data_IF_896527458013
#
_entry.id   IF_896527458013
#
_cell.length_a   1.000
_cell.length_b   1.000
_cell.length_c   1.000
_cell.angle_alpha   90.00
_cell.angle_beta   90.00
_cell.angle_gamma   90.00
#
_symmetry.space_group_name_H-M   'P 1'
#
loop_
_entity.id
_entity.type
_entity.pdbx_description
1 polymer ?
#
# COMPACT_ATOMS: atom_id res chain seq x y z
N UNK A 1 -5.60 -18.15 51.65
CA UNK A 1 -4.28 -18.10 52.24
C UNK A 1 -3.35 -17.61 50.98
N UNK A 2 -2.78 -16.89 50.87
CA UNK A 2 -2.22 -15.75 51.23
C UNK A 2 -2.06 -14.58 49.43
N UNK A 3 -2.06 -13.52 49.86
CA UNK A 3 -2.14 -12.26 48.67
C UNK A 3 -0.80 -11.78 48.31
N UNK A 4 -0.52 -12.07 47.62
CA UNK A 4 0.72 -11.20 47.20
C UNK A 4 0.90 -10.16 46.40
N UNK A 5 1.12 -8.67 46.95
CA UNK A 5 0.66 -7.50 46.22
C UNK A 5 1.72 -7.26 44.81
N UNK A 6 1.71 -6.51 43.87
CA UNK A 6 2.61 -6.43 43.19
C UNK A 6 3.77 -4.97 43.44
N UNK A 7 4.74 -5.16 43.15
CA UNK A 7 5.98 -4.13 43.26
C UNK A 7 6.22 -3.02 41.95
N UNK A 8 6.02 -1.77 42.90
CA UNK A 8 6.30 -0.75 42.51
C UNK A 8 7.72 -0.41 42.12
N UNK A 9 8.59 -0.40 41.00
CA UNK A 9 9.46 0.46 40.91
C UNK A 9 9.11 1.91 40.20
N UNK A 10 9.63 2.94 40.79
CA UNK A 10 9.12 3.99 40.74
C UNK A 10 10.75 4.39 40.44
N UNK A 11 10.92 5.07 39.48
CA UNK A 11 12.65 5.57 39.17
C UNK A 11 12.78 7.20 39.40
N UNK A 12 12.99 7.64 40.37
CA UNK A 12 13.28 8.65 40.76
C UNK A 12 15.01 8.93 40.08
N UNK A 13 15.02 10.15 39.07
CA UNK A 13 15.76 10.74 38.89
C UNK A 13 15.73 12.30 39.42
N UNK A 14 16.32 12.79 40.08
CA UNK A 14 16.58 14.47 40.51
C UNK A 14 17.75 14.68 40.20
N UNK A 15 18.51 15.35 40.00
CA UNK A 15 20.03 15.41 39.50
C UNK A 15 20.34 16.81 39.16
N UNK A 16 19.91 18.07 40.20
CA UNK A 16 20.56 19.02 40.30
C UNK A 16 21.90 19.58 39.30
N UNK A 17 21.68 20.58 38.27
CA UNK A 17 22.79 20.88 38.38
C UNK A 17 22.44 22.35 38.15
N UNK A 18 22.90 23.72 38.82
CA UNK A 18 22.65 24.90 38.75
C UNK A 18 24.58 25.48 38.48
N UNK A 19 24.71 26.11 37.02
CA UNK A 19 25.54 27.59 37.40
C UNK A 19 25.61 28.34 35.85
N UNK A 20 25.46 29.48 36.44
CA UNK A 20 25.76 30.78 35.90
C UNK A 20 26.71 30.57 34.49
N UNK A 21 25.83 31.27 33.40
CA UNK A 21 26.82 31.49 32.70
C UNK A 21 25.86 32.79 31.85
N UNK A 22 26.22 34.13 31.85
CA UNK A 22 26.16 34.95 30.93
C UNK A 22 24.93 35.07 30.09
N UNK A 23 24.12 36.01 29.79
CA UNK A 23 22.83 36.25 29.12
C UNK A 23 23.57 37.55 27.98
N UNK A 24 23.59 36.65 26.91
CA UNK A 24 24.05 37.44 25.38
C UNK A 24 22.54 37.74 24.56
N UNK A 25 22.07 38.63 24.73
CA UNK A 25 20.83 39.48 24.02
C UNK A 25 21.25 39.09 22.18
N UNK A 26 20.72 37.57 21.97
CA UNK A 26 20.66 38.01 20.26
C UNK A 26 19.72 38.82 19.85
N UNK A 27 19.65 39.77 18.93
CA UNK A 27 18.43 40.48 18.45
C UNK A 27 17.22 39.16 17.94
N UNK A 28 16.40 39.29 18.12
CA UNK A 28 15.12 38.34 17.19
C UNK A 28 15.21 39.11 16.27
N UNK A 29 15.84 38.42 14.59
CA UNK A 29 15.06 38.53 13.45
C UNK A 29 13.86 37.95 13.60
N UNK A 30 12.88 38.73 12.83
CA UNK A 30 11.48 37.68 13.17
C UNK A 30 12.00 36.75 11.19
N UNK A 31 11.96 35.88 11.21
CA UNK A 31 11.97 35.04 10.50
C UNK A 31 10.83 35.08 9.33
N UNK A 32 11.05 34.95 8.55
CA UNK A 32 9.70 35.04 7.46
C UNK A 32 9.44 33.61 7.43
N UNK A 33 8.72 33.08 8.45
CA UNK A 33 7.85 31.75 8.44
C UNK A 33 6.33 32.45 6.98
N UNK A 34 5.87 31.44 6.06
CA UNK A 34 4.72 31.80 5.81
C UNK A 34 3.93 31.72 6.32
N UNK A 35 2.51 32.71 6.23
CA UNK A 35 2.02 32.81 7.72
C UNK A 35 0.81 31.72 7.49
N UNK A 36 0.51 31.33 8.64
CA UNK A 36 -0.61 29.66 8.99
C UNK A 36 -1.73 30.44 8.24
N UNK A 37 -2.30 31.15 7.92
CA UNK A 37 -3.28 31.30 6.57
C UNK A 37 -3.27 30.77 5.30
N UNK A 38 -2.06 30.91 4.52
CA UNK A 38 -1.63 30.74 3.87
C UNK A 38 -1.56 29.23 3.06
N UNK A 39 -1.05 28.45 4.44
CA UNK A 39 -1.16 26.80 4.17
C UNK A 39 -2.58 26.21 4.43
N UNK A 40 -3.45 27.07 5.07
CA UNK A 40 -4.57 26.58 5.63
C UNK A 40 -5.71 26.88 4.20
N UNK A 41 -5.79 28.04 3.25
CA UNK A 41 -6.47 28.18 2.36
C UNK A 41 -6.05 26.81 0.79
N UNK A 42 -4.94 26.38 0.95
CA UNK A 42 -4.29 25.45 0.18
C UNK A 42 -5.87 24.36 0.59
N UNK A 43 -5.26 23.56 1.64
CA UNK A 43 -6.19 22.65 2.16
C UNK A 43 -7.75 22.54 1.95
N UNK A 44 -8.37 24.42 2.25
CA UNK A 44 -10.26 24.19 2.21
C UNK A 44 -10.57 24.10 0.51
N UNK A 45 -9.41 24.43 -0.54
CA UNK A 45 -9.99 24.09 -1.81
C UNK A 45 -10.50 22.77 -2.54
N UNK A 46 -9.75 21.78 -1.46
CA UNK A 46 -9.79 20.29 -2.32
C UNK A 46 -10.46 19.79 -1.68
N UNK A 47 -11.76 18.95 -2.97
CA UNK A 47 -12.91 18.31 -2.88
C UNK A 47 -12.65 16.49 -3.05
N UNK A 48 -13.83 16.33 -3.29
CA UNK A 48 -13.76 14.57 -3.29
C UNK A 48 -13.64 14.11 -4.99
N UNK A 49 -13.89 15.27 -6.05
CA UNK A 49 -13.30 14.87 -7.12
C UNK A 49 -11.47 14.85 -7.28
N UNK A 50 -11.22 16.04 -6.23
CA UNK A 50 -9.64 15.82 -6.43
C UNK A 50 -8.96 14.37 -5.74
N UNK A 51 -9.17 14.62 -4.30
CA UNK A 51 -9.22 13.35 -4.22
C UNK A 51 -9.36 12.27 -4.37
N UNK A 52 -10.22 11.83 -5.26
CA UNK A 52 -10.72 10.75 -6.22
C UNK A 52 -9.67 10.74 -7.23
N UNK A 53 -9.80 11.40 -8.11
CA UNK A 53 -8.26 11.99 -9.04
C UNK A 53 -6.89 11.49 -8.90
N UNK A 54 -6.25 11.85 -7.63
CA UNK A 54 -5.14 12.07 -6.50
C UNK A 54 -5.33 10.29 -6.55
N UNK A 55 -6.18 9.62 -5.96
CA UNK A 55 -6.23 8.28 -5.73
C UNK A 55 -6.31 7.04 -6.60
N UNK A 56 -6.74 7.91 -7.90
CA UNK A 56 -6.92 7.01 -9.47
C UNK A 56 -5.50 6.86 -9.82
N UNK A 57 -4.67 8.14 -9.77
CA UNK A 57 -3.37 8.37 -9.84
C UNK A 57 -2.31 6.86 -9.59
N UNK A 58 -3.00 7.29 -8.32
CA UNK A 58 -1.90 6.00 -6.84
C UNK A 58 -1.75 4.68 -7.53
N UNK A 59 -3.03 4.11 -7.92
CA UNK A 59 -3.55 3.00 -8.16
C UNK A 59 -2.90 2.83 -9.37
N UNK A 60 -3.23 3.77 -10.18
CA UNK A 60 -2.67 3.44 -11.97
C UNK A 60 -1.34 3.31 -12.16
N UNK A 61 -0.66 4.13 -10.93
CA UNK A 61 0.65 3.87 -10.59
C UNK A 61 1.27 1.95 -10.58
N UNK A 62 0.78 2.23 -9.06
CA UNK A 62 0.84 0.58 -8.40
C UNK A 62 0.61 -0.73 -9.40
N UNK A 63 -0.71 -0.40 -10.11
CA UNK A 63 -0.84 -1.65 -11.40
C UNK A 63 0.44 -1.43 -12.11
N UNK A 64 0.83 -0.22 -12.93
CA UNK A 64 1.89 -0.29 -13.76
C UNK A 64 3.21 -0.74 -13.01
N UNK A 65 3.58 -1.16 -11.70
CA UNK A 65 4.69 -1.84 -10.90
C UNK A 65 4.50 -3.23 -10.96
N UNK A 66 3.16 -3.52 -10.56
CA UNK A 66 2.74 -5.11 -10.41
C UNK A 66 2.83 -5.43 -11.53
N UNK A 67 2.47 -5.07 -12.97
CA UNK A 67 3.20 -5.46 -13.75
C UNK A 67 4.20 -6.11 -13.86
N UNK A 68 5.18 -5.20 -13.37
CA UNK A 68 6.64 -5.19 -13.65
C UNK A 68 6.90 -6.56 -12.17
N UNK A 69 6.70 -6.68 -11.89
CA UNK A 69 7.11 -7.33 -10.65
C UNK A 69 6.44 -8.90 -11.10
N UNK A 70 5.23 -9.44 -11.15
CA UNK A 70 4.60 -10.86 -11.47
C UNK A 70 5.38 -11.51 -12.81
N UNK A 71 6.00 -11.16 -13.75
CA UNK A 71 6.92 -11.91 -14.26
C UNK A 71 7.70 -12.45 -13.92
N UNK A 72 8.42 -11.30 -12.84
CA UNK A 72 9.67 -11.97 -12.05
C UNK A 72 9.17 -12.92 -10.78
N UNK A 73 7.90 -12.85 -9.88
CA UNK A 73 7.42 -13.59 -9.28
C UNK A 73 7.45 -15.03 -9.99
N UNK A 74 6.51 -15.05 -11.28
CA UNK A 74 6.28 -16.18 -11.76
C UNK A 74 7.54 -16.99 -12.12
N UNK A 75 8.66 -16.20 -12.78
CA UNK A 75 9.61 -16.78 -12.91
C UNK A 75 10.59 -17.87 -11.47
N UNK A 76 10.28 -16.92 -11.02
CA UNK A 76 10.87 -17.36 -9.18
C UNK A 76 10.33 -18.41 -8.59
N UNK A 77 8.75 -18.57 -9.07
CA UNK A 77 7.85 -19.74 -8.20
C UNK A 77 8.44 -21.06 -8.50
N UNK A 78 8.85 -21.98 -7.72
CA UNK A 78 9.03 -23.18 -7.89
C UNK A 78 7.80 -24.09 -7.86
N UNK A 79 6.60 -24.02 -7.26
CA UNK A 79 5.36 -24.45 -7.74
C UNK A 79 4.29 -24.33 -8.66
N UNK A 80 4.27 -24.78 -9.68
CA UNK A 80 3.76 -24.40 -11.11
C UNK A 80 2.50 -24.47 -10.93
N UNK A 81 1.20 -24.33 -9.72
CA UNK A 81 0.60 -24.02 -9.07
C UNK A 81 0.63 -22.65 -8.84
N UNK A 82 1.07 -21.65 -8.27
CA UNK A 82 1.77 -20.70 -8.02
C UNK A 82 2.50 -20.01 -8.97
N UNK A 83 3.18 -20.66 -9.63
CA UNK A 83 3.48 -19.72 -11.05
C UNK A 83 2.55 -19.26 -11.75
N UNK A 84 1.44 -19.96 -12.15
CA UNK A 84 0.14 -20.39 -13.20
C UNK A 84 -0.59 -19.20 -12.65
N UNK A 85 -0.37 -19.34 -10.94
CA UNK A 85 -1.64 -17.93 -10.45
C UNK A 85 -0.90 -16.56 -10.65
N UNK A 86 -0.11 -16.30 -10.66
CA UNK A 86 1.04 -15.38 -11.10
C UNK A 86 1.02 -14.94 -12.50
N UNK A 87 0.98 -15.93 -13.03
CA UNK A 87 0.73 -15.65 -14.78
C UNK A 87 -0.61 -15.01 -15.30
N UNK A 88 -1.39 -15.82 -14.15
CA UNK A 88 -2.63 -15.61 -14.42
C UNK A 88 -3.49 -13.90 -14.25
N UNK A 89 -2.75 -13.57 -13.34
CA UNK A 89 -3.10 -12.35 -12.39
C UNK A 89 -2.22 -11.25 -13.25
N UNK A 90 -1.54 -11.73 -13.54
CA UNK A 90 -0.89 -10.51 -14.93
C UNK A 90 -1.63 -10.35 -16.00
N UNK A 91 -2.02 -11.15 -16.64
CA UNK A 91 -3.47 -10.80 -17.78
C UNK A 91 -4.05 -10.03 -17.23
N UNK A 92 -4.89 -10.23 -15.95
CA UNK A 92 -6.07 -9.88 -15.33
C UNK A 92 -5.52 -8.65 -15.20
N UNK A 93 -4.00 -8.14 -14.69
CA UNK A 93 -3.42 -6.74 -14.03
C UNK A 93 -3.75 -5.83 -15.45
N UNK A 94 -3.37 -6.46 -16.75
CA UNK A 94 -3.41 -5.51 -17.74
C UNK A 94 -4.77 -4.98 -18.29
N UNK A 95 -5.67 -5.94 -18.11
CA UNK A 95 -7.22 -5.50 -18.67
C UNK A 95 -7.50 -4.60 -17.35
N UNK A 96 -6.61 -4.77 -16.01
CA UNK A 96 -7.55 -3.35 -14.90
C UNK A 96 -6.55 -1.81 -15.24
N UNK A 97 -5.79 -2.11 -16.08
CA UNK A 97 -4.78 -0.93 -16.38
C UNK A 97 -5.66 -0.49 -17.63
N UNK A 98 -6.42 -1.57 -18.26
CA UNK A 98 -7.19 -0.53 -19.46
C UNK A 98 -8.37 -0.07 -19.26
N UNK A 99 -8.81 -0.31 -17.84
CA UNK A 99 -9.82 -0.22 -17.27
C UNK A 99 -10.12 1.39 -16.47
N UNK A 100 -9.02 1.92 -16.09
CA UNK A 100 -8.37 2.66 -15.20
C UNK A 100 -7.83 3.59 -16.50
N UNK A 101 -7.59 3.71 -17.41
CA UNK A 101 -7.58 4.51 -18.68
C UNK A 101 -8.37 4.60 -19.38
N UNK A 102 -9.70 3.68 -19.48
CA UNK A 102 -11.06 3.99 -19.55
C UNK A 102 -11.66 4.94 -18.68
N UNK A 103 -11.49 4.90 -17.04
CA UNK A 103 -12.16 6.07 -16.16
C UNK A 103 -11.11 7.07 -16.40
N UNK A 104 -10.36 7.87 -16.66
CA UNK A 104 -9.53 8.68 -16.83
C UNK A 104 -9.78 9.49 -18.12
N UNK A 105 -10.46 8.67 -19.59
CA UNK A 105 -11.20 9.29 -20.31
C UNK A 105 -12.87 9.69 -20.12
N UNK A 106 -13.26 9.23 -19.01
CA UNK A 106 -14.44 9.41 -18.47
C UNK A 106 -14.56 10.84 -17.76
N UNK A 107 -13.45 10.86 -16.91
CA UNK A 107 -13.57 12.59 -16.34
C UNK A 107 -12.69 13.47 -16.70
N UNK A 108 -12.38 13.10 -18.19
CA UNK A 108 -11.15 13.91 -18.99
C UNK A 108 -10.08 14.54 -18.30
N UNK A 109 -9.16 13.60 -18.10
CA UNK A 109 -7.60 13.34 -17.47
C UNK A 109 -7.30 12.97 -18.49
N UNK A 110 -5.93 12.83 -18.28
CA UNK A 110 -5.12 12.17 -19.12
C UNK A 110 -4.56 10.97 -18.14
N UNK A 111 -4.24 9.83 -18.27
CA UNK A 111 -3.70 8.70 -17.84
C UNK A 111 -2.58 8.54 -17.33
N UNK A 112 -2.27 9.57 -16.14
CA UNK A 112 -0.77 9.49 -15.91
C UNK A 112 -0.89 9.30 -14.40
N UNK A 113 -0.13 8.13 -14.11
CA UNK A 113 0.08 8.11 -12.69
C UNK A 113 0.72 8.88 -11.69
N UNK A 114 0.57 8.67 -10.57
CA UNK A 114 1.83 9.40 -9.28
C UNK A 114 2.11 8.19 -8.63
N UNK A 115 3.97 8.41 -8.19
CA UNK A 115 4.33 7.45 -7.42
C UNK A 115 3.57 7.55 -5.88
N UNK A 116 3.10 5.97 -6.23
CA UNK A 116 2.53 5.78 -4.31
C UNK A 116 3.50 5.06 -3.78
N UNK A 117 4.29 5.31 -2.87
CA UNK A 117 4.78 5.33 -1.87
C UNK A 117 4.71 3.53 -1.04
N UNK A 118 3.81 3.51 -0.76
CA UNK A 118 2.57 2.20 -0.55
C UNK A 118 2.97 1.22 -1.27
N UNK A 119 2.98 1.18 -2.33
CA UNK A 119 2.90 -0.23 -3.15
C UNK A 119 4.22 -0.36 -3.15
N UNK A 120 5.04 0.78 -3.28
CA UNK A 120 6.18 0.51 -3.52
C UNK A 120 6.61 -0.20 -2.12
N UNK A 121 6.66 0.22 -1.44
CA UNK A 121 7.42 -0.38 -0.12
C UNK A 121 6.47 -2.24 -0.03
N UNK A 122 5.55 -2.00 -0.19
CA UNK A 122 5.07 -3.54 -0.26
C UNK A 122 6.01 -4.19 -1.84
N UNK A 123 6.31 -3.59 -2.49
CA UNK A 123 6.92 -4.42 -3.46
C UNK A 123 8.24 -4.49 -3.59
N UNK A 124 9.11 -3.67 -2.45
CA UNK A 124 10.67 -3.60 -1.63
C UNK A 124 10.41 -4.87 -0.97
N UNK A 125 9.44 -5.40 -0.32
CA UNK A 125 9.55 -6.39 0.59
C UNK A 125 9.60 -7.59 0.05
N UNK A 126 8.29 -7.88 -0.50
CA UNK A 126 8.66 -8.90 -1.91
C UNK A 126 9.63 -9.27 -3.05
N UNK A 127 10.59 -8.21 -2.86
CA UNK A 127 11.88 -8.43 -3.63
C UNK A 127 12.96 -8.60 -2.75
N UNK A 128 12.92 -8.33 -1.30
CA UNK A 128 14.00 -8.67 -0.47
C UNK A 128 13.73 -10.04 0.22
N UNK A 129 12.05 -10.61 0.13
CA UNK A 129 12.00 -12.20 0.35
C UNK A 129 12.45 -12.88 -0.93
N UNK A 130 12.32 -12.37 -2.02
CA UNK A 130 12.86 -13.45 -3.31
C UNK A 130 14.05 -13.08 -3.37
N UNK A 131 15.05 -12.50 -3.08
CA UNK A 131 16.59 -12.03 -2.88
C UNK A 131 17.27 -13.32 -1.73
N UNK A 132 16.67 -12.87 0.16
CA UNK A 132 17.24 -13.80 0.68
C UNK A 132 16.22 -14.94 0.89
N UNK A 133 15.58 -15.42 0.34
CA UNK A 133 14.70 -16.50 0.49
C UNK A 133 15.31 -17.38 -1.05
N UNK A 134 16.25 -17.41 -2.18
CA UNK A 134 16.33 -17.82 -3.26
C UNK A 134 17.19 -19.12 -3.13
N UNK A 135 16.30 -20.30 -3.64
CA UNK A 135 16.67 -21.13 -3.33
C UNK A 135 16.23 -22.25 -1.99
N UNK A 136 15.22 -21.49 -1.08
CA UNK A 136 14.64 -22.25 -0.03
C UNK A 136 13.01 -22.58 -0.37
N UNK A 137 13.03 -23.27 0.58
CA UNK A 137 11.14 -23.84 0.39
C UNK A 137 10.61 -22.89 0.95
N UNK A 138 11.01 -22.23 1.56
CA UNK A 138 9.98 -21.02 2.19
C UNK A 138 9.97 -20.12 1.20
N UNK A 139 10.50 -20.21 -0.01
CA UNK A 139 10.41 -18.92 -1.00
C UNK A 139 9.33 -18.54 -1.08
N UNK A 140 8.66 -19.77 -1.97
CA UNK A 140 7.05 -19.37 -2.48
C UNK A 140 5.61 -19.25 -0.90
N UNK A 141 6.25 -19.30 0.25
CA UNK A 141 5.21 -19.11 1.42
C UNK A 141 5.68 -17.53 1.29
N UNK A 142 7.17 -17.21 0.88
CA UNK A 142 7.09 -15.40 1.31
C UNK A 142 6.46 -14.59 0.29
N UNK A 143 7.11 -15.53 -1.29
CA UNK A 143 5.97 -14.51 -2.44
C UNK A 143 4.53 -14.30 -2.11
N UNK A 144 4.31 -15.63 -1.88
CA UNK A 144 2.42 -15.62 -1.19
C UNK A 144 1.76 -14.90 -0.52
N UNK A 145 2.71 -14.26 0.36
CA UNK A 145 2.11 -13.76 1.44
C UNK A 145 2.49 -12.21 0.77
N UNK A 146 3.81 -11.93 0.36
CA UNK A 146 3.79 -10.50 -0.27
C UNK A 146 2.65 -10.21 -1.69
N UNK A 147 2.06 -11.27 -2.64
CA UNK A 147 1.44 -10.99 -3.11
C UNK A 147 -0.07 -10.71 -2.62
N UNK A 148 -0.38 -11.55 -0.99
CA UNK A 148 -1.58 -11.37 -0.68
C UNK A 148 -1.62 -9.85 -0.31
N UNK A 149 -0.58 -9.23 0.30
CA UNK A 149 -0.37 -7.81 0.39
C UNK A 149 -0.64 -6.84 -0.32
N UNK A 150 -0.04 -7.27 -1.58
CA UNK A 150 -0.45 -5.86 -2.82
C UNK A 150 -2.01 -6.42 -3.10
N UNK A 151 -2.87 -7.55 -3.46
CA UNK A 151 -4.30 -7.77 -3.00
C UNK A 151 -5.04 -7.08 -2.56
N UNK A 152 -4.60 -6.97 -0.82
CA UNK A 152 -5.15 -6.40 0.29
C UNK A 152 -5.29 -4.61 0.03
N UNK A 153 -3.60 -4.23 -0.55
CA UNK A 153 -3.75 -2.79 -0.78
C UNK A 153 -4.74 -2.50 -2.02
N UNK A 154 -4.90 -3.35 -3.13
CA UNK A 154 -5.78 -2.96 -4.07
C UNK A 154 -7.51 -3.14 -3.81
N UNK A 155 -7.46 -3.86 -2.66
CA UNK A 155 -9.17 -4.00 -2.27
C UNK A 155 -9.42 -2.91 -2.00
N UNK A 156 -8.86 -2.45 -1.09
CA UNK A 156 -8.92 -1.51 -0.36
C UNK A 156 -9.13 -0.14 -1.43
N UNK A 157 -8.10 0.08 -2.14
CA UNK A 157 -8.14 0.94 -2.99
C UNK A 157 -9.32 1.00 -3.95
N UNK A 158 -9.85 -0.02 -4.59
CA UNK A 158 -10.61 -0.15 -5.64
C UNK A 158 -12.36 -0.21 -5.03
N UNK A 159 -12.13 -0.68 -3.37
CA UNK A 159 -13.59 -0.22 -2.91
C UNK A 159 -13.48 0.97 -2.36
N UNK A 160 -12.55 1.72 -2.15
CA UNK A 160 -12.87 3.48 -1.91
C UNK A 160 -13.09 3.95 -2.96
N UNK A 161 -12.46 3.81 -4.50
CA UNK A 161 -12.68 4.67 -5.37
C UNK A 161 -13.80 4.34 -6.24
N UNK A 162 -14.42 2.95 -6.09
CA UNK A 162 -15.67 2.81 -6.21
C UNK A 162 -17.25 3.88 -5.31
N UNK A 163 -16.55 3.33 -4.24
CA UNK A 163 -17.79 4.55 -3.22
C UNK A 163 -17.02 6.07 -3.57
N UNK A 164 -16.25 6.54 -3.94
CA UNK A 164 -15.86 7.95 -3.98
C UNK A 164 -17.24 8.53 -5.32
N UNK A 165 -16.65 7.37 -6.46
CA UNK A 165 -17.22 7.59 -7.66
C UNK A 165 -18.89 7.45 -7.45
N UNK A 166 -19.70 6.18 -7.09
CA UNK A 166 -20.69 6.27 -6.09
C UNK A 166 -21.69 7.76 -5.84
N UNK A 167 -20.61 8.01 -5.17
CA UNK A 167 -21.08 9.91 -4.32
C UNK A 167 -21.24 10.70 -5.43
N UNK A 168 -20.21 10.92 -6.21
CA UNK A 168 -19.74 11.83 -7.74
C UNK A 168 -20.61 11.08 -8.90
N UNK A 169 -21.50 10.20 -8.33
CA UNK A 169 -22.39 10.06 -9.69
C UNK A 169 -22.08 9.27 -10.93
N UNK A 170 -20.66 9.28 -11.09
CA UNK A 170 -19.74 8.34 -11.87
C UNK A 170 -20.02 6.87 -12.12
N UNK A 171 -21.23 6.65 -12.94
CA UNK A 171 -22.22 5.21 -13.18
C UNK A 171 -20.98 4.11 -13.52
N UNK A 172 -20.63 4.83 -15.14
CA UNK A 172 -19.82 3.73 -15.58
C UNK A 172 -18.03 3.75 -14.99
N UNK A 173 -17.68 4.51 -14.14
CA UNK A 173 -16.70 4.48 -13.45
C UNK A 173 -16.80 3.06 -12.03
N UNK A 174 -17.70 3.62 -11.95
CA UNK A 174 -18.24 2.69 -10.47
C UNK A 174 -18.33 1.14 -11.14
N UNK A 175 -18.66 0.80 -12.75
CA UNK A 175 -19.39 -0.11 -13.21
C UNK A 175 -17.77 -1.10 -13.23
N UNK A 176 -16.80 -0.79 -13.91
CA UNK A 176 -15.28 -0.77 -13.84
C UNK A 176 -14.52 -0.81 -12.85
N UNK A 177 -14.66 0.03 -11.90
CA UNK A 177 -14.16 -0.14 -10.59
C UNK A 177 -14.58 -1.29 -9.83
N UNK A 178 -15.62 -1.65 -9.90
CA UNK A 178 -15.89 -3.44 -9.14
C UNK A 178 -15.56 -4.19 -10.12
N UNK A 179 -15.77 -4.04 -11.29
CA UNK A 179 -15.22 -5.53 -11.72
C UNK A 179 -13.83 -5.53 -11.55
N UNK A 180 -12.88 -4.91 -11.60
CA UNK A 180 -11.59 -5.12 -10.79
C UNK A 180 -11.80 -5.55 -9.39
N UNK A 181 -12.35 -4.79 -8.81
CA UNK A 181 -12.48 -5.36 -7.38
C UNK A 181 -12.89 -6.58 -6.67
N UNK A 182 -13.79 -7.38 -7.70
CA UNK A 182 -14.07 -8.72 -7.86
C UNK A 182 -12.96 -9.43 -8.02
N UNK A 183 -12.16 -9.52 -9.09
CA UNK A 183 -11.02 -9.99 -9.53
C UNK A 183 -10.06 -9.66 -8.26
N UNK A 184 -9.89 -8.74 -8.10
CA UNK A 184 -8.88 -8.90 -6.68
C UNK A 184 -8.97 -9.72 -5.64
N UNK A 185 -10.20 -9.37 -4.94
CA UNK A 185 -10.72 -10.57 -4.33
C UNK A 185 -10.93 -12.32 -4.44
N UNK A 186 -11.13 -12.63 -5.98
CA UNK A 186 -11.32 -14.04 -6.31
C UNK A 186 -9.68 -14.34 -6.26
N UNK A 187 -8.28 -13.27 -6.48
CA UNK A 187 -7.24 -13.45 -6.62
C UNK A 187 -6.51 -13.88 -5.00
N UNK A 188 -7.14 -12.88 -4.08
CA UNK A 188 -6.74 -13.00 -3.15
C UNK A 188 -7.06 -14.70 -2.23
N UNK A 189 -8.71 -15.26 -2.62
CA UNK A 189 -9.13 -15.92 -2.28
C UNK A 189 -8.25 -17.46 -2.80
N UNK A 190 -8.14 -16.92 -3.86
CA UNK A 190 -6.75 -18.21 -4.72
C UNK A 190 -5.51 -18.06 -4.13
N UNK A 191 -4.77 -17.09 -4.05
CA UNK A 191 -3.82 -17.15 -2.99
C UNK A 191 -4.17 -17.96 -1.70
N UNK A 192 -5.18 -17.55 -0.86
CA UNK A 192 -5.40 -18.37 0.42
C UNK A 192 -5.38 -20.33 0.27
N UNK A 193 -6.10 -20.28 -1.03
CA UNK A 193 -6.28 -21.48 -0.90
C UNK A 193 -5.28 -22.09 -1.51
N UNK A 194 -4.35 -22.01 -2.47
CA UNK A 194 -2.61 -22.26 -2.27
C UNK A 194 -1.92 -22.05 -1.55
N UNK A 195 -1.97 -21.56 -0.41
CA UNK A 195 -1.58 -21.51 0.61
C UNK A 195 -2.02 -22.63 1.69
N UNK A 196 -2.62 -22.55 1.75
CA UNK A 196 -3.41 -23.56 2.95
C UNK A 196 -3.47 -25.28 2.49
N UNK A 197 -3.28 -25.33 0.89
CA UNK A 197 -3.84 -26.50 0.37
C UNK A 197 -1.88 -27.24 0.12
N UNK A 198 -1.03 -26.46 -0.23
CA UNK A 198 0.37 -27.16 -0.36
C UNK A 198 1.78 -26.17 0.19
N UNK A 199 1.74 -24.70 -0.23
CA UNK A 199 2.88 -23.62 -0.45
C UNK A 199 3.40 -23.72 1.09
N UNK A 200 2.35 -23.54 2.30
CA UNK A 200 2.78 -23.66 3.35
C UNK A 200 3.50 -24.80 4.18
N UNK A 201 2.32 -25.72 3.68
CA UNK A 201 2.96 -27.45 4.02
C UNK A 201 4.81 -27.70 3.48
N UNK A 202 4.84 -27.38 2.00
CA UNK A 202 6.09 -27.51 1.37
C UNK A 202 7.03 -26.76 2.78
N UNK A 203 7.15 -25.75 2.52
CA UNK A 203 7.30 -24.23 3.30
C UNK A 203 8.13 -25.15 4.84
N UNK A 204 6.90 -26.29 5.56
CA UNK A 204 7.29 -26.63 6.07
C UNK A 204 7.86 -27.91 7.09
N UNK A 205 8.52 -28.32 5.65
CA UNK A 205 8.60 -29.95 5.81
C UNK A 205 10.25 -29.87 5.91
#
# INVERSE_FOLDING_TARGET
VDAGAPDRLAFEIAGTFARQGALRRREFQPSTTPHPKECAMQAKDKNLNDLFLDTLKDIYYAEKQILKALPKMAKAASSDKLRAAFEKHHGETEGQVERLEKIFELIDKPARGKTCDAIQGILDEGKEIMDEYKGSEALDAGMLAAAQAVEHYEISRYGTLKQWAQQLGMKDAVRLLDETLQEEKKTDETLTSLAEAAVNLAAAA
#
